data_IF_620097685258
#
_entry.id   IF_620097685258
#
_cell.length_a   1.000
_cell.length_b   1.000
_cell.length_c   1.000
_cell.angle_alpha   90.00
_cell.angle_beta   90.00
_cell.angle_gamma   90.00
#
_symmetry.space_group_name_H-M   'P 1'
#
loop_
_entity.id
_entity.type
_entity.pdbx_description
1 polymer ?
#
# COMPACT_ATOMS: atom_id res chain seq x y z
N UNK A 1 26.76 126.87 55.00
CA UNK A 1 25.88 125.59 55.22
C UNK A 1 25.92 124.62 55.08
N UNK A 2 26.78 123.50 55.98
CA UNK A 2 26.33 121.82 55.32
C UNK A 2 25.61 121.25 54.98
N UNK A 3 25.35 120.67 53.68
CA UNK A 3 24.48 119.55 53.41
C UNK A 3 25.17 119.00 52.68
N UNK A 4 24.24 117.34 52.79
CA UNK A 4 25.13 116.40 53.42
C UNK A 4 25.18 115.54 52.39
N UNK A 5 26.06 114.73 51.82
CA UNK A 5 27.08 113.50 50.87
C UNK A 5 26.41 112.10 50.68
N UNK A 6 25.04 112.21 51.12
CA UNK A 6 25.15 110.31 51.44
C UNK A 6 24.21 110.15 50.68
N UNK A 7 23.80 110.92 49.46
CA UNK A 7 22.93 110.38 48.29
C UNK A 7 23.59 109.68 47.00
N UNK A 8 24.67 109.92 46.97
CA UNK A 8 25.83 109.47 46.05
C UNK A 8 25.77 108.25 46.47
N UNK A 9 26.05 107.18 47.29
CA UNK A 9 26.21 106.00 47.48
C UNK A 9 24.93 104.69 47.23
N UNK A 10 24.10 105.27 46.96
CA UNK A 10 23.44 103.91 46.97
C UNK A 10 22.61 103.29 45.41
N UNK A 11 23.02 104.69 44.26
CA UNK A 11 23.05 104.03 42.81
C UNK A 11 23.27 103.42 42.00
N UNK A 12 24.68 103.72 42.65
CA UNK A 12 26.12 102.07 42.11
C UNK A 12 25.79 101.06 41.82
N UNK A 13 25.15 100.64 43.28
CA UNK A 13 25.56 98.67 43.02
C UNK A 13 24.06 98.50 42.69
N UNK A 14 22.64 99.57 42.69
CA UNK A 14 21.22 98.97 41.79
C UNK A 14 21.50 98.41 40.33
N UNK A 15 22.28 99.44 39.36
CA UNK A 15 22.59 99.28 38.02
C UNK A 15 22.99 97.78 37.85
N UNK A 16 24.35 97.11 38.56
CA UNK A 16 24.86 95.83 38.50
C UNK A 16 24.01 94.55 38.62
N UNK A 17 23.13 95.09 39.80
CA UNK A 17 22.44 93.65 39.97
C UNK A 17 21.23 93.32 38.95
N UNK A 18 20.74 94.35 38.09
CA UNK A 18 20.01 94.65 37.46
C UNK A 18 19.75 93.86 36.03
N UNK A 19 21.20 93.98 35.30
CA UNK A 19 21.69 93.68 34.31
C UNK A 19 22.26 91.62 34.62
N UNK A 20 22.43 91.50 36.22
CA UNK A 20 22.52 89.95 35.84
C UNK A 20 21.37 89.15 35.96
N UNK A 21 20.56 90.23 36.38
CA UNK A 21 19.31 89.02 36.56
C UNK A 21 18.49 88.76 35.06
N UNK A 22 18.93 89.72 34.48
CA UNK A 22 18.25 89.18 32.67
C UNK A 22 18.71 87.97 32.47
N UNK A 23 20.32 87.81 32.10
CA UNK A 23 21.58 87.12 31.63
C UNK A 23 20.94 85.40 32.39
N UNK A 24 20.30 85.27 33.64
CA UNK A 24 20.29 83.88 33.54
C UNK A 24 18.65 83.77 33.02
N UNK A 25 17.88 84.48 33.15
CA UNK A 25 16.63 84.38 32.71
C UNK A 25 16.50 83.41 31.19
N UNK A 26 17.76 83.39 30.64
CA UNK A 26 17.61 83.05 29.29
C UNK A 26 17.88 81.71 28.91
N UNK A 27 18.02 80.87 30.03
CA UNK A 27 18.49 79.64 30.21
C UNK A 27 17.22 78.62 31.05
N UNK A 28 16.14 78.47 29.91
CA UNK A 28 15.10 77.83 30.09
C UNK A 28 14.75 77.42 28.63
N UNK A 29 15.01 76.07 28.13
CA UNK A 29 14.67 75.69 26.77
C UNK A 29 13.68 74.87 27.60
N UNK A 30 12.54 74.87 26.44
CA UNK A 30 11.56 74.06 26.40
C UNK A 30 11.56 72.53 25.70
N UNK A 31 11.14 71.48 26.93
CA UNK A 31 11.70 70.27 26.61
C UNK A 31 10.84 69.85 25.25
N UNK A 32 11.38 69.67 24.01
CA UNK A 32 10.82 69.37 22.70
C UNK A 32 9.82 68.18 22.57
N UNK A 33 9.14 67.69 21.90
CA UNK A 33 8.13 66.95 21.78
C UNK A 33 8.44 65.34 22.07
N UNK A 34 7.90 65.03 22.37
CA UNK A 34 7.93 63.59 22.45
C UNK A 34 7.86 63.15 21.15
N UNK A 35 8.96 62.25 20.93
CA UNK A 35 8.78 61.78 18.88
C UNK A 35 7.83 60.56 19.25
N UNK A 36 7.65 61.23 17.76
CA UNK A 36 6.31 59.61 17.56
C UNK A 36 6.51 58.11 18.05
N UNK A 37 5.61 57.41 18.39
CA UNK A 37 5.72 56.57 18.26
C UNK A 37 5.93 55.31 16.83
N UNK A 38 7.28 54.63 16.80
CA UNK A 38 7.63 54.33 15.68
C UNK A 38 6.65 52.78 15.22
N UNK A 39 6.76 53.23 13.81
CA UNK A 39 5.67 52.53 12.90
C UNK A 39 5.28 50.67 13.27
N UNK A 40 4.18 50.09 13.56
CA UNK A 40 4.07 48.66 14.08
C UNK A 40 4.73 48.26 12.60
N UNK A 41 6.00 47.15 12.64
CA UNK A 41 6.47 46.29 11.70
C UNK A 41 5.48 45.58 11.07
N UNK A 42 5.15 45.44 9.75
CA UNK A 42 4.40 43.98 9.35
C UNK A 42 5.61 43.27 9.07
N UNK A 43 5.58 42.28 9.84
CA UNK A 43 6.25 41.22 10.20
C UNK A 43 5.36 40.21 8.61
N UNK A 44 6.14 39.97 7.65
CA UNK A 44 5.72 38.97 6.42
C UNK A 44 5.44 37.51 6.83
N UNK A 45 4.91 36.86 6.32
CA UNK A 45 4.32 35.35 6.21
C UNK A 45 5.51 34.70 5.90
N UNK A 46 6.32 33.65 6.91
CA UNK A 46 7.16 32.90 6.21
C UNK A 46 7.16 32.24 4.59
N UNK A 47 7.92 32.50 3.83
CA UNK A 47 7.77 31.41 2.78
C UNK A 47 7.26 29.95 3.26
N UNK A 48 6.28 29.85 1.94
CA UNK A 48 5.76 28.18 2.35
C UNK A 48 6.46 26.95 2.13
N UNK A 49 6.94 26.42 2.98
CA UNK A 49 8.11 24.82 2.95
C UNK A 49 8.01 24.28 1.55
N UNK A 50 8.92 23.72 1.37
CA UNK A 50 9.51 23.26 -0.46
C UNK A 50 8.42 22.09 0.33
N UNK A 51 7.59 21.65 -1.19
CA UNK A 51 7.06 20.65 -1.62
C UNK A 51 8.04 19.04 -1.36
N UNK A 52 7.38 18.04 -1.00
CA UNK A 52 8.26 16.94 -0.66
C UNK A 52 8.92 16.36 -2.05
N UNK A 53 9.95 15.59 -1.76
CA UNK A 53 10.09 14.91 -2.57
C UNK A 53 9.23 13.70 -3.77
N UNK A 54 8.68 13.65 -4.81
CA UNK A 54 8.05 13.36 -5.30
C UNK A 54 8.49 11.20 -5.28
N UNK A 55 7.51 10.53 -4.34
CA UNK A 55 7.57 9.16 -3.68
C UNK A 55 8.65 8.24 -5.05
N UNK A 56 9.19 7.59 -4.97
CA UNK A 56 9.89 6.87 -6.16
C UNK A 56 8.88 5.68 -6.65
N UNK A 57 9.10 5.78 -8.21
CA UNK A 57 8.50 4.76 -8.79
C UNK A 57 8.16 3.32 -8.66
N UNK A 58 6.95 2.94 -8.50
CA UNK A 58 6.77 1.33 -7.83
C UNK A 58 7.38 0.55 -9.12
N UNK A 59 8.16 -0.59 -8.63
CA UNK A 59 8.78 -1.37 -9.49
C UNK A 59 7.55 -2.36 -10.33
N UNK A 60 8.56 -1.71 -11.41
CA UNK A 60 7.53 -2.80 -12.28
C UNK A 60 6.84 -4.05 -12.59
N UNK A 61 6.21 -4.38 -13.09
CA UNK A 61 5.11 -5.75 -12.57
C UNK A 61 6.11 -6.22 -13.21
N UNK A 62 6.54 -8.07 -12.96
CA UNK A 62 7.10 -9.05 -13.25
C UNK A 62 5.93 -9.68 -14.56
N UNK A 63 6.46 -9.22 -15.92
CA UNK A 63 5.73 -9.77 -17.13
C UNK A 63 5.32 -11.36 -17.21
N UNK A 64 4.19 -12.07 -17.16
CA UNK A 64 3.54 -12.79 -16.59
C UNK A 64 3.30 -13.36 -17.42
N UNK A 65 4.31 -14.51 -18.66
CA UNK A 65 3.63 -15.58 -19.72
C UNK A 65 3.31 -16.66 -18.89
N UNK A 66 2.23 -17.02 -18.41
CA UNK A 66 1.67 -18.18 -18.41
C UNK A 66 1.19 -18.80 -19.61
N UNK A 67 1.87 -20.11 -19.61
CA UNK A 67 0.92 -20.63 -21.23
C UNK A 67 -0.21 -21.80 -20.62
N UNK A 68 -1.05 -20.96 -21.14
CA UNK A 68 -2.40 -22.11 -21.04
C UNK A 68 -2.50 -23.06 -21.98
N UNK A 69 -2.72 -24.15 -21.29
CA UNK A 69 -2.72 -25.80 -21.71
C UNK A 69 -4.49 -26.36 -21.74
N UNK A 70 -4.73 -26.74 -22.88
CA UNK A 70 -6.02 -27.27 -22.87
C UNK A 70 -5.81 -29.00 -23.19
N UNK A 71 -6.18 -30.01 -22.58
CA UNK A 71 -5.97 -31.50 -23.04
C UNK A 71 -7.51 -31.37 -23.18
N UNK A 72 -7.69 -31.89 -24.65
CA UNK A 72 -9.32 -32.95 -24.66
C UNK A 72 -9.00 -34.36 -24.99
N UNK A 73 -10.09 -34.85 -23.97
CA UNK A 73 -10.15 -36.45 -24.85
C UNK A 73 -11.43 -36.74 -25.61
N UNK A 74 -10.88 -37.14 -26.59
CA UNK A 74 -11.78 -37.20 -28.29
C UNK A 74 -12.80 -38.20 -28.25
N UNK A 75 -12.55 -39.55 -26.78
CA UNK A 75 -13.26 -40.33 -26.99
C UNK A 75 -14.43 -40.06 -25.62
N UNK A 76 -15.63 -40.55 -26.10
CA UNK A 76 -16.52 -40.65 -25.04
C UNK A 76 -16.07 -41.93 -23.99
N UNK A 77 -16.86 -41.96 -22.95
CA UNK A 77 -16.33 -42.86 -22.08
C UNK A 77 -17.70 -42.94 -20.86
N UNK A 78 -17.88 -43.94 -20.14
CA UNK A 78 -18.73 -44.03 -19.05
C UNK A 78 -18.40 -44.11 -17.69
N UNK A 79 -19.00 -43.31 -16.80
CA UNK A 79 -18.81 -43.17 -15.49
C UNK A 79 -19.62 -44.67 -14.78
N UNK A 80 -19.18 -44.63 -13.48
CA UNK A 80 -20.29 -45.75 -13.04
C UNK A 80 -21.20 -44.54 -12.30
N UNK A 81 -22.12 -45.62 -12.04
CA UNK A 81 -23.31 -44.99 -11.08
C UNK A 81 -23.17 -44.83 -9.69
N UNK A 82 -22.05 -45.44 -9.53
CA UNK A 82 -20.97 -45.83 -7.54
C UNK A 82 -20.57 -44.40 -7.38
N UNK A 83 -20.93 -43.76 -6.23
CA UNK A 83 -20.18 -42.43 -5.93
C UNK A 83 -18.93 -42.36 -5.16
N UNK A 84 -18.76 -44.20 -5.22
CA UNK A 84 -17.13 -43.96 -4.48
C UNK A 84 -16.14 -44.75 -5.81
N UNK A 85 -16.56 -44.37 -7.01
CA UNK A 85 -15.49 -45.24 -7.78
C UNK A 85 -15.01 -43.62 -8.58
N UNK A 86 -13.62 -43.79 -8.99
CA UNK A 86 -13.48 -42.50 -9.95
C UNK A 86 -12.79 -43.06 -11.25
N UNK A 87 -13.07 -42.11 -12.48
CA UNK A 87 -12.90 -42.60 -13.37
C UNK A 87 -11.20 -41.25 -13.35
N UNK A 88 -10.20 -41.68 -14.39
CA UNK A 88 -9.33 -41.36 -14.34
C UNK A 88 -8.98 -40.68 -15.90
N UNK A 89 -8.55 -39.76 -16.01
CA UNK A 89 -8.00 -38.87 -17.09
C UNK A 89 -6.87 -38.79 -17.00
N UNK A 90 -6.00 -39.51 -17.84
CA UNK A 90 -4.51 -39.24 -18.00
C UNK A 90 -3.92 -37.95 -18.76
N UNK A 91 -3.36 -37.02 -18.16
CA UNK A 91 -2.79 -36.16 -18.97
C UNK A 91 -1.23 -36.45 -19.38
N UNK A 92 -1.34 -35.71 -20.66
CA UNK A 92 0.52 -36.11 -21.26
C UNK A 92 1.01 -35.94 -20.24
N UNK A 93 2.37 -36.95 -21.07
CA UNK A 93 3.66 -36.77 -19.72
C UNK A 93 4.46 -35.36 -20.31
N UNK A 94 3.84 -34.10 -21.43
CA UNK A 94 4.53 -33.23 -21.25
C UNK A 94 4.12 -32.02 -19.58
N UNK A 95 2.49 -32.76 -19.19
CA UNK A 95 2.77 -31.92 -17.75
C UNK A 95 3.01 -33.12 -16.76
N UNK A 96 3.92 -32.18 -16.64
CA UNK A 96 4.55 -33.12 -14.72
C UNK A 96 4.08 -32.72 -13.49
N UNK A 97 4.21 -33.43 -12.56
CA UNK A 97 4.24 -33.14 -11.18
C UNK A 97 4.14 -31.67 -10.58
N UNK A 98 4.92 -31.20 -11.06
CA UNK A 98 5.55 -30.17 -10.70
C UNK A 98 5.41 -28.59 -11.51
N UNK A 99 4.35 -28.80 -12.60
CA UNK A 99 3.31 -28.19 -13.52
C UNK A 99 2.25 -27.96 -12.93
N UNK A 100 1.68 -29.33 -12.70
CA UNK A 100 -0.01 -29.33 -11.99
C UNK A 100 0.06 -28.95 -10.33
N UNK A 101 1.51 -28.87 -9.49
CA UNK A 101 1.43 -28.47 -8.39
C UNK A 101 1.27 -27.00 -8.18
N UNK A 102 1.71 -26.46 -9.22
CA UNK A 102 0.93 -24.95 -9.76
C UNK A 102 0.40 -24.44 -9.83
N UNK A 103 -0.52 -25.15 -10.52
CA UNK A 103 -1.41 -24.63 -11.48
C UNK A 103 -2.70 -24.79 -11.03
N UNK A 104 -3.33 -23.75 -11.59
CA UNK A 104 -4.69 -23.87 -11.45
C UNK A 104 -5.66 -24.68 -12.74
N UNK A 105 -6.39 -25.68 -11.99
CA UNK A 105 -6.67 -26.92 -13.21
C UNK A 105 -8.17 -26.39 -13.38
N UNK A 106 -9.08 -26.66 -14.39
CA UNK A 106 -10.28 -26.70 -14.84
C UNK A 106 -10.54 -27.86 -15.54
N UNK A 107 -11.61 -28.34 -14.96
CA UNK A 107 -11.86 -29.90 -15.94
C UNK A 107 -13.44 -29.42 -16.41
N UNK A 108 -13.95 -29.77 -17.48
CA UNK A 108 -14.86 -29.30 -18.21
C UNK A 108 -15.75 -30.55 -18.74
N UNK A 109 -16.93 -31.11 -18.28
CA UNK A 109 -17.73 -32.39 -18.84
C UNK A 109 -18.98 -31.66 -19.73
N UNK A 110 -19.06 -32.70 -20.73
CA UNK A 110 -20.54 -32.84 -21.67
C UNK A 110 -20.97 -34.05 -21.69
N UNK A 111 -22.47 -34.34 -21.21
CA UNK A 111 -22.91 -35.58 -21.18
C UNK A 111 -23.74 -35.59 -22.04
N UNK A 112 -24.10 -36.76 -22.72
CA UNK A 112 -25.02 -37.25 -24.17
C UNK A 112 -27.32 -36.99 -23.13
N UNK A 113 -26.93 -36.78 -21.85
CA UNK A 113 -28.27 -36.74 -20.84
C UNK A 113 -28.66 -35.17 -21.02
N UNK A 114 -27.30 -34.24 -20.61
CA UNK A 114 -27.42 -32.85 -20.93
C UNK A 114 -27.35 -32.19 -22.36
N UNK A 115 -27.24 -33.37 -23.55
CA UNK A 115 -27.37 -32.21 -24.48
C UNK A 115 -25.58 -31.99 -25.37
N UNK A 116 -25.70 -30.47 -25.48
CA UNK A 116 -24.29 -30.27 -26.48
C UNK A 116 -23.63 -29.15 -24.72
N UNK A 117 -25.15 -29.08 -23.56
CA UNK A 117 -23.98 -28.44 -22.67
C UNK A 117 -22.51 -28.90 -22.12
N UNK A 118 -21.59 -28.17 -21.64
CA UNK A 118 -20.64 -27.91 -21.31
C UNK A 118 -20.46 -27.82 -19.87
N UNK A 119 -20.16 -28.02 -18.72
CA UNK A 119 -19.97 -27.68 -17.27
C UNK A 119 -18.63 -28.00 -16.51
N UNK A 120 -18.19 -26.87 -16.52
CA UNK A 120 -17.52 -26.67 -15.10
C UNK A 120 -17.62 -27.58 -13.63
N UNK A 121 -16.53 -28.55 -13.52
CA UNK A 121 -16.63 -29.18 -12.72
C UNK A 121 -15.41 -28.50 -11.08
N UNK A 122 -15.63 -28.75 -9.98
CA UNK A 122 -16.81 -28.89 -9.21
C UNK A 122 -17.93 -28.44 -8.99
N UNK A 123 -19.61 -29.22 -9.57
CA UNK A 123 -20.79 -28.51 -9.78
C UNK A 123 -21.80 -29.60 -9.44
N UNK A 124 -23.03 -29.00 -9.45
CA UNK A 124 -24.25 -29.75 -9.40
C UNK A 124 -24.51 -29.80 -10.98
N UNK A 125 -24.98 -30.85 -11.68
CA UNK A 125 -24.74 -30.92 -12.84
C UNK A 125 -26.77 -31.46 -13.26
N UNK A 126 -27.25 -30.87 -13.41
CA UNK A 126 -28.57 -31.48 -14.41
C UNK A 126 -30.29 -30.72 -14.37
N UNK A 127 -30.49 -31.60 -14.76
CA UNK A 127 -32.22 -30.67 -15.20
C UNK A 127 -33.36 -31.44 -14.47
N UNK A 128 -33.15 -31.22 -13.38
CA UNK A 128 -34.70 -31.84 -11.85
C UNK A 128 -33.95 -33.07 -11.63
N UNK A 129 -33.21 -33.66 -12.06
CA UNK A 129 -32.06 -34.50 -11.72
C UNK A 129 -30.51 -34.47 -12.01
N UNK A 130 -30.58 -34.37 -10.46
CA UNK A 130 -29.29 -33.49 -10.04
C UNK A 130 -27.84 -35.06 -9.55
N UNK A 131 -26.58 -34.62 -10.54
CA UNK A 131 -25.12 -35.51 -10.43
C UNK A 131 -24.41 -34.16 -9.56
N UNK A 132 -23.67 -34.65 -8.68
CA UNK A 132 -22.07 -33.90 -8.29
C UNK A 132 -21.11 -34.51 -8.43
N UNK A 133 -20.25 -33.31 -9.23
CA UNK A 133 -19.19 -34.44 -9.61
C UNK A 133 -18.40 -33.42 -9.03
N UNK A 134 -16.88 -33.47 -8.43
CA UNK A 134 -15.67 -32.89 -8.05
C UNK A 134 -14.55 -33.97 -8.71
N UNK A 135 -13.25 -33.04 -8.71
CA UNK A 135 -12.30 -33.94 -9.23
C UNK A 135 -11.08 -33.64 -8.44
N UNK A 136 -10.48 -34.70 -7.99
CA UNK A 136 -8.38 -34.48 -7.41
C UNK A 136 -7.60 -34.81 -8.61
N UNK A 137 -6.12 -34.19 -8.40
CA UNK A 137 -5.10 -34.28 -9.37
C UNK A 137 -4.54 -35.14 -8.50
N UNK A 138 -4.02 -36.48 -9.45
CA UNK A 138 -3.54 -37.75 -9.23
C UNK A 138 -1.68 -37.60 -9.11
N UNK A 139 -0.90 -37.67 -9.00
CA UNK A 139 0.76 -38.20 -9.61
C UNK A 139 1.07 -39.37 -8.64
N UNK A 140 1.90 -40.12 -9.73
CA UNK A 140 2.15 -41.29 -9.28
C UNK A 140 3.80 -41.17 -8.98
N UNK A 141 4.95 -41.61 -7.83
CA UNK A 141 6.00 -41.03 -7.93
C UNK A 141 7.39 -41.70 -8.44
N UNK A 142 6.42 -43.17 -8.87
CA UNK A 142 7.67 -43.68 -10.12
C UNK A 142 7.70 -43.80 -11.57
N UNK A 143 6.68 -42.81 -11.99
CA UNK A 143 6.04 -43.12 -13.60
C UNK A 143 5.54 -41.27 -13.94
N UNK A 144 5.95 -40.28 -13.00
CA UNK A 144 5.69 -39.25 -13.68
C UNK A 144 4.24 -38.94 -14.10
N UNK A 145 3.29 -40.35 -14.16
CA UNK A 145 2.03 -40.20 -14.75
C UNK A 145 0.86 -38.95 -13.82
N UNK A 146 0.31 -38.03 -14.47
CA UNK A 146 -0.27 -36.84 -13.61
C UNK A 146 -1.31 -37.54 -14.33
N UNK A 147 -2.83 -37.56 -13.88
CA UNK A 147 -4.07 -38.04 -13.94
C UNK A 147 -5.34 -36.87 -13.05
N UNK A 148 -6.29 -36.53 -13.93
CA UNK A 148 -7.77 -36.17 -12.63
C UNK A 148 -8.18 -37.53 -12.97
N UNK A 149 -8.53 -37.62 -11.49
CA UNK A 149 -9.63 -38.14 -11.10
C UNK A 149 -11.11 -37.65 -10.44
N UNK A 150 -12.09 -38.09 -12.16
CA UNK A 150 -13.40 -37.53 -11.66
C UNK A 150 -14.13 -38.42 -10.56
N UNK A 151 -14.41 -37.71 -9.90
CA UNK A 151 -15.22 -38.55 -8.71
C UNK A 151 -17.26 -37.91 -8.65
N UNK A 152 -18.20 -38.95 -8.49
CA UNK A 152 -19.48 -38.29 -8.00
C UNK A 152 -19.91 -38.34 -6.98
N UNK A 153 -20.07 -37.78 -5.81
CA UNK A 153 -20.40 -37.33 -5.16
C UNK A 153 -21.57 -37.57 -4.37
N UNK A 154 -22.81 -37.15 -5.70
CA UNK A 154 -23.68 -37.22 -5.20
C UNK A 154 -25.05 -37.77 -6.86
N UNK A 155 -25.94 -38.12 -6.83
CA UNK A 155 -26.76 -38.83 -8.18
C UNK A 155 -26.48 -40.13 -8.75
N UNK A 156 -26.73 -40.42 -10.08
CA UNK A 156 -26.89 -41.39 -10.26
C UNK A 156 -26.84 -41.61 -12.04
N UNK A 157 -27.28 -40.46 -12.48
CA UNK A 157 -28.35 -40.76 -13.82
C UNK A 157 -26.96 -39.78 -14.77
N UNK A 158 -25.81 -39.49 -14.63
CA UNK A 158 -24.85 -38.56 -15.79
C UNK A 158 -23.41 -39.69 -15.54
N UNK A 159 -23.49 -40.50 -16.34
CA UNK A 159 -22.87 -41.98 -16.29
C UNK A 159 -21.93 -41.31 -17.69
N UNK A 160 -23.40 -41.11 -18.99
CA UNK A 160 -22.15 -40.89 -20.32
C UNK A 160 -21.64 -39.42 -20.80
N UNK A 161 -20.47 -39.69 -20.64
CA UNK A 161 -19.40 -38.35 -21.08
C UNK A 161 -19.09 -38.61 -22.75
N UNK A 162 -19.40 -37.35 -22.99
CA UNK A 162 -19.70 -37.14 -24.82
C UNK A 162 -18.20 -36.24 -24.92
N UNK A 163 -17.54 -35.28 -24.04
CA UNK A 163 -16.49 -34.94 -24.04
C UNK A 163 -16.06 -34.16 -22.72
N UNK A 164 -14.33 -34.56 -22.76
CA UNK A 164 -14.12 -33.99 -21.72
C UNK A 164 -12.85 -33.09 -21.80
N UNK A 165 -12.39 -31.85 -21.01
CA UNK A 165 -11.43 -31.41 -21.33
C UNK A 165 -10.80 -30.92 -20.02
N UNK A 166 -9.50 -30.75 -19.49
CA UNK A 166 -8.78 -30.20 -18.85
C UNK A 166 -8.03 -29.10 -19.41
N UNK A 167 -8.40 -27.96 -18.15
CA UNK A 167 -7.52 -26.99 -18.76
C UNK A 167 -6.31 -26.46 -17.74
N UNK A 168 -5.17 -26.19 -18.01
CA UNK A 168 -4.33 -25.92 -17.03
C UNK A 168 -3.80 -24.65 -17.07
N UNK A 169 -3.37 -24.07 -16.13
CA UNK A 169 -3.41 -22.43 -16.08
C UNK A 169 -1.44 -22.79 -15.10
N UNK A 170 -0.44 -23.00 -15.35
CA UNK A 170 0.72 -22.71 -14.37
C UNK A 170 0.31 -21.57 -14.07
N UNK A 171 1.02 -21.43 -12.66
CA UNK A 171 1.41 -20.04 -12.42
C UNK A 171 2.69 -19.40 -12.92
N UNK A 172 2.90 -18.09 -13.65
CA UNK A 172 4.14 -17.89 -14.17
C UNK A 172 5.42 -18.09 -13.58
N UNK A 173 4.71 -16.99 -11.97
CA UNK A 173 5.43 -16.88 -10.48
C UNK A 173 4.99 -17.35 -9.69
N UNK A 174 6.10 -18.12 -9.02
CA UNK A 174 5.30 -18.30 -7.49
C UNK A 174 5.96 -17.63 -6.20
N UNK A 175 5.60 -17.13 -5.45
CA UNK A 175 5.79 -16.40 -4.34
C UNK A 175 5.47 -17.10 -3.04
N UNK A 176 6.77 -17.67 -2.37
CA UNK A 176 6.81 -18.60 -1.31
C UNK A 176 7.20 -17.18 -0.07
N UNK A 177 6.00 -16.58 0.76
CA UNK A 177 5.56 -15.91 1.90
C UNK A 177 5.98 -17.04 2.79
N UNK A 178 7.45 -16.92 3.21
CA UNK A 178 7.93 -17.67 4.61
C UNK A 178 7.32 -16.58 5.75
N UNK A 179 6.38 -16.88 6.33
CA UNK A 179 5.61 -15.99 7.27
C UNK A 179 6.56 -15.59 8.45
N UNK A 180 7.50 -16.51 8.56
CA UNK A 180 8.60 -16.24 9.76
C UNK A 180 9.83 -15.16 8.93
N UNK A 181 9.61 -14.09 9.86
CA UNK A 181 10.66 -12.76 9.44
C UNK A 181 11.94 -13.61 9.35
N UNK A 182 12.70 -12.71 8.86
CA UNK A 182 14.18 -13.69 9.03
C UNK A 182 14.70 -13.61 10.20
N UNK A 183 15.37 -14.69 10.54
CA UNK A 183 15.90 -14.85 12.06
C UNK A 183 16.39 -13.49 12.43
N UNK A 184 16.66 -13.11 13.29
CA UNK A 184 17.13 -11.65 14.06
C UNK A 184 18.62 -11.88 14.07
N UNK A 185 19.72 -11.69 13.58
CA UNK A 185 21.05 -11.89 13.85
C UNK A 185 21.02 -10.97 15.04
N UNK A 186 21.21 -12.04 16.32
CA UNK A 186 21.26 -11.66 17.79
C UNK A 186 22.67 -11.19 17.75
N UNK A 187 23.86 -11.45 17.18
CA UNK A 187 25.22 -11.28 17.07
C UNK A 187 25.14 -9.78 16.42
N UNK A 188 24.10 -9.10 15.76
CA UNK A 188 24.87 -8.03 15.23
C UNK A 188 23.80 -6.95 16.01
N UNK A 189 24.51 -6.06 16.85
CA UNK A 189 23.45 -5.08 17.57
C UNK A 189 22.73 -4.13 16.78
N UNK A 190 23.09 -3.66 15.44
CA UNK A 190 22.22 -2.83 14.78
C UNK A 190 21.15 -3.65 14.14
N UNK A 191 21.28 -4.80 13.95
CA UNK A 191 20.06 -5.64 13.32
C UNK A 191 19.33 -5.81 14.93
N UNK A 192 19.24 -5.98 15.96
CA UNK A 192 18.83 -6.00 17.04
C UNK A 192 17.98 -4.94 17.76
N UNK A 193 19.03 -3.73 17.50
CA UNK A 193 18.16 -2.66 18.06
C UNK A 193 17.25 -2.29 17.07
N UNK A 194 16.80 -2.11 15.35
CA UNK A 194 16.13 -2.42 14.52
C UNK A 194 14.79 -3.54 14.81
N UNK A 195 15.23 -4.30 15.31
CA UNK A 195 13.80 -5.10 15.45
C UNK A 195 12.89 -4.74 16.81
N UNK A 196 13.71 -4.71 17.70
CA UNK A 196 13.42 -4.18 18.88
C UNK A 196 12.92 -2.67 19.26
N UNK A 197 13.09 -1.96 18.12
CA UNK A 197 12.99 -0.35 17.98
C UNK A 197 12.99 0.39 19.53
N UNK A 198 14.84 -0.12 19.53
CA UNK A 198 15.40 0.52 20.57
C UNK A 198 16.06 1.67 19.88
N UNK A 199 15.99 3.41 20.64
CA UNK A 199 16.06 4.08 20.38
C UNK A 199 18.05 4.55 20.93
#
# INVERSE_FOLDING_TARGET
>A
MLFNTTLTKFFGPLCLVLTITIFLAACKGDVGPKGDTGATGVGTTGATGATGPTGASGVAGVSGTSSVTMVTYPTSFTLSKNNSTFYTLLLPRSITKAVVDKSVIIVYLQFSFTGPIVWQIPATIGFGIEDVFTYSVYSESSDQLVGIYISRTSGTSLTSVTLAKVLIIPAANTITVNGRQAAVNYSDFEAVKAYYGLK
#
